data_IF_879662919378
#
_entry.id   IF_879662919378
#
_cell.length_a   1.000
_cell.length_b   1.000
_cell.length_c   1.000
_cell.angle_alpha   90.00
_cell.angle_beta   90.00
_cell.angle_gamma   90.00
#
_symmetry.space_group_name_H-M   'P 1'
#
loop_
_entity.id
_entity.type
_entity.pdbx_description
1 polymer ?
#
# COMPACT_ATOMS: atom_id res chain seq x y z
N UNK A 1 18.37 -14.25 4.38
CA UNK A 1 19.64 -14.17 4.35
C UNK A 1 19.73 -12.85 5.11
N UNK A 2 18.64 -11.29 5.27
CA UNK A 2 18.97 -10.55 6.21
C UNK A 2 18.86 -11.19 8.12
N UNK A 3 18.13 -11.95 8.38
CA UNK A 3 18.22 -12.91 9.71
C UNK A 3 19.33 -13.74 10.11
N UNK A 4 20.49 -14.26 9.22
CA UNK A 4 20.73 -14.83 8.91
C UNK A 4 22.02 -13.99 9.32
N UNK A 5 22.20 -13.12 8.73
CA UNK A 5 23.35 -12.09 9.29
C UNK A 5 22.77 -11.29 10.52
N UNK A 6 21.78 -10.92 10.82
CA UNK A 6 21.96 -10.49 12.22
C UNK A 6 22.06 -11.37 12.87
N UNK A 7 21.67 -12.89 13.63
CA UNK A 7 22.17 -13.57 13.99
C UNK A 7 23.39 -13.87 13.82
N UNK A 8 24.53 -13.69 12.99
CA UNK A 8 25.63 -14.20 12.98
C UNK A 8 26.32 -12.59 13.48
N UNK A 9 25.68 -11.64 13.52
CA UNK A 9 26.19 -9.97 13.76
C UNK A 9 26.29 -10.10 15.38
N UNK A 10 25.19 -10.28 15.97
CA UNK A 10 25.23 -10.19 17.58
C UNK A 10 25.86 -11.54 18.38
N UNK A 11 27.21 -11.55 18.67
CA UNK A 11 27.90 -12.10 18.88
C UNK A 11 27.15 -11.83 20.61
N UNK A 12 26.87 -12.30 21.34
CA UNK A 12 26.30 -12.42 22.71
C UNK A 12 25.00 -12.28 23.04
N UNK A 13 23.73 -12.86 22.58
CA UNK A 13 22.92 -12.96 22.86
C UNK A 13 22.28 -14.03 23.05
N UNK A 14 21.90 -14.66 24.37
CA UNK A 14 21.33 -15.41 24.37
C UNK A 14 20.07 -16.29 23.57
N UNK A 15 20.17 -17.25 23.28
CA UNK A 15 18.78 -18.22 22.39
C UNK A 15 17.65 -17.88 22.43
N UNK A 16 17.21 -18.02 24.29
CA UNK A 16 16.02 -17.41 24.13
C UNK A 16 15.47 -16.26 23.51
N UNK A 17 16.13 -15.25 23.66
CA UNK A 17 16.07 -13.91 22.98
C UNK A 17 16.11 -14.02 21.56
N UNK A 18 16.93 -14.23 20.90
CA UNK A 18 16.61 -15.19 19.58
C UNK A 18 15.46 -15.56 19.04
N UNK A 19 14.65 -16.55 20.11
CA UNK A 19 13.36 -16.75 19.24
C UNK A 19 12.30 -16.16 19.49
N UNK A 20 12.13 -15.05 20.46
CA UNK A 20 11.29 -14.10 20.83
C UNK A 20 11.12 -13.25 19.63
N UNK A 21 12.86 -12.30 18.62
CA UNK A 21 13.09 -12.33 17.95
C UNK A 21 12.61 -12.27 16.92
N UNK A 22 12.96 -13.75 16.66
CA UNK A 22 12.28 -15.05 15.63
C UNK A 22 10.72 -14.55 15.66
N UNK A 23 9.85 -14.89 16.40
CA UNK A 23 8.39 -14.28 16.40
C UNK A 23 8.22 -13.14 16.15
N UNK A 24 8.83 -11.91 16.24
CA UNK A 24 8.08 -10.25 16.19
C UNK A 24 8.40 -10.23 14.74
N UNK A 25 9.47 -10.60 14.12
CA UNK A 25 9.77 -10.88 12.72
C UNK A 25 8.96 -11.32 11.97
N UNK A 26 8.80 -13.03 12.16
CA UNK A 26 7.72 -13.12 11.41
C UNK A 26 6.40 -12.98 11.45
N UNK A 27 6.27 -12.42 12.76
CA UNK A 27 4.51 -11.66 12.25
C UNK A 27 4.93 -10.03 11.27
N UNK A 28 6.06 -9.24 11.60
CA UNK A 28 5.93 -8.47 11.12
C UNK A 28 5.89 -8.70 9.24
N UNK A 29 7.18 -9.76 8.91
CA UNK A 29 6.77 -9.93 7.82
C UNK A 29 5.60 -10.61 6.80
N UNK A 30 4.77 -11.33 8.20
CA UNK A 30 3.39 -12.01 7.31
C UNK A 30 2.11 -10.54 7.53
N UNK A 31 2.28 -9.79 8.71
CA UNK A 31 1.56 -8.47 8.15
C UNK A 31 1.63 -7.85 7.10
N UNK A 32 3.01 -7.65 6.74
CA UNK A 32 3.10 -6.92 5.35
C UNK A 32 2.67 -7.24 4.41
N UNK A 33 2.96 -8.77 4.32
CA UNK A 33 2.74 -9.81 3.05
C UNK A 33 1.08 -9.59 2.97
N UNK A 34 0.37 -10.10 4.29
CA UNK A 34 -1.27 -9.71 4.25
C UNK A 34 -1.72 -8.17 3.42
N UNK A 35 -0.92 -7.11 4.01
CA UNK A 35 -1.48 -6.19 3.40
C UNK A 35 -1.43 -5.90 1.73
N UNK A 36 0.51 -6.51 1.19
CA UNK A 36 0.40 -6.66 0.16
C UNK A 36 -0.45 -7.31 -0.88
N UNK A 37 -1.32 -8.77 -0.54
CA UNK A 37 -2.24 -9.38 -0.76
C UNK A 37 -3.59 -8.48 -0.85
N UNK A 38 -3.90 -7.95 0.22
CA UNK A 38 -5.15 -7.18 -0.18
C UNK A 38 -4.84 -5.75 -0.64
N UNK A 39 -4.18 -5.31 -0.73
CA UNK A 39 -4.14 -4.14 -1.52
C UNK A 39 -3.76 -4.55 -3.29
N UNK A 40 -3.28 -5.77 -3.37
CA UNK A 40 -3.03 -6.33 -4.63
C UNK A 40 -4.47 -6.60 -5.16
N UNK A 41 -5.05 -7.36 -4.21
CA UNK A 41 -6.70 -7.93 -4.50
C UNK A 41 -7.70 -7.00 -4.67
N UNK A 42 -7.31 -5.21 -3.96
CA UNK A 42 -8.56 -4.08 -4.36
C UNK A 42 -8.04 -3.88 -5.88
N UNK A 43 -6.78 -3.43 -5.95
CA UNK A 43 -6.20 -3.32 -7.22
C UNK A 43 -6.49 -3.90 -8.47
N UNK A 44 -6.62 -5.24 -8.72
CA UNK A 44 -7.28 -6.45 -9.09
C UNK A 44 -8.62 -6.16 -9.41
N UNK A 45 -9.44 -6.12 -8.42
CA UNK A 45 -11.13 -6.10 -8.36
C UNK A 45 -11.38 -4.29 -9.29
N UNK A 46 -10.73 -3.47 -8.47
CA UNK A 46 -10.58 -2.16 -9.37
C UNK A 46 -10.35 -2.19 -10.97
N UNK A 47 -9.21 -2.86 -11.33
CA UNK A 47 -8.79 -2.45 -12.93
C UNK A 47 -10.15 -3.56 -13.56
N UNK A 48 -10.15 -4.50 -13.26
CA UNK A 48 -11.70 -5.83 -13.83
C UNK A 48 -13.09 -4.66 -14.03
N UNK A 49 -13.32 -3.72 -12.53
CA UNK A 49 -13.93 -3.43 -12.54
C UNK A 49 -14.13 -2.00 -13.71
N UNK A 50 -13.35 -1.21 -13.91
CA UNK A 50 -13.12 -0.44 -14.98
C UNK A 50 -12.98 -0.98 -16.39
N UNK A 51 -12.61 -1.56 -16.82
CA UNK A 51 -12.20 -2.69 -17.74
C UNK A 51 -13.97 -2.71 -18.46
N UNK A 52 -14.68 -3.78 -17.48
CA UNK A 52 -16.17 -4.48 -17.41
C UNK A 52 -16.82 -2.45 -18.13
N UNK A 53 -16.87 -1.61 -17.12
CA UNK A 53 -17.28 -0.34 -16.81
C UNK A 53 -17.58 0.12 -18.34
N UNK A 54 -15.42 0.14 -18.89
CA UNK A 54 -15.77 0.88 -20.06
C UNK A 54 -16.28 -0.08 -21.55
N UNK A 55 -15.83 -1.28 -21.21
CA UNK A 55 -16.72 -2.37 -21.96
C UNK A 55 -17.83 -2.47 -22.53
N UNK A 56 -18.57 -2.35 -21.50
CA UNK A 56 -20.26 -2.09 -21.35
C UNK A 56 -20.70 -0.59 -21.63
N UNK A 57 -20.03 0.17 -21.59
CA UNK A 57 -20.26 1.75 -22.02
C UNK A 57 -19.95 1.54 -23.28
N UNK A 58 -19.02 1.29 -23.85
CA UNK A 58 -18.92 1.34 -25.51
C UNK A 58 -19.86 0.74 -26.00
N UNK A 59 -20.69 -0.03 -25.72
CA UNK A 59 -21.95 -1.02 -26.33
C UNK A 59 -23.26 -0.35 -26.00
N UNK A 60 -23.99 -0.11 -25.00
CA UNK A 60 -24.66 0.46 -24.43
C UNK A 60 -24.11 1.32 -23.50
N UNK A 61 -25.18 2.73 -23.21
CA UNK A 61 -24.85 3.93 -22.23
C UNK A 61 -26.39 3.65 -21.49
N UNK A 62 -26.98 2.95 -20.58
CA UNK A 62 -28.10 3.12 -19.66
C UNK A 62 -27.59 3.46 -18.49
N UNK A 63 -28.80 4.44 -18.35
CA UNK A 63 -29.26 5.17 -16.80
C UNK A 63 -28.30 3.74 -15.49
N UNK A 64 -29.44 2.69 -15.91
CA UNK A 64 -29.08 1.28 -14.96
C UNK A 64 -28.27 1.10 -14.49
N UNK A 65 -27.31 1.15 -15.85
CA UNK A 65 -25.68 0.74 -15.67
C UNK A 65 -25.50 0.94 -15.09
N UNK A 66 -25.26 2.35 -15.40
CA UNK A 66 -24.13 3.70 -14.52
C UNK A 66 -24.45 3.26 -13.05
N UNK A 67 -25.30 2.80 -12.30
CA UNK A 67 -25.68 2.86 -11.08
C UNK A 67 -25.29 1.75 -10.29
N UNK A 68 -25.55 0.56 -11.12
CA UNK A 68 -24.95 -0.47 -11.11
C UNK A 68 -23.65 -0.71 -10.41
N UNK A 69 -22.75 0.43 -11.44
CA UNK A 69 -21.22 0.19 -11.05
C UNK A 69 -20.54 1.60 -10.29
N UNK A 70 -21.65 2.58 -10.02
CA UNK A 70 -21.64 3.20 -9.21
C UNK A 70 -21.88 2.49 -8.06
N UNK A 71 -22.83 1.95 -7.43
CA UNK A 71 -22.84 1.03 -6.42
C UNK A 71 -21.74 0.05 -6.11
N UNK A 72 -20.76 -0.68 -6.80
CA UNK A 72 -19.62 -1.48 -7.07
C UNK A 72 -18.96 -1.01 -7.01
N UNK A 73 -18.41 0.48 -7.61
CA UNK A 73 -17.03 1.10 -7.29
C UNK A 73 -17.59 1.36 -5.58
N UNK A 74 -18.58 2.25 -5.45
CA UNK A 74 -18.97 2.60 -3.73
C UNK A 74 -18.46 1.75 -2.63
N UNK A 75 -19.04 -0.01 -2.97
CA UNK A 75 -18.65 -1.03 -2.19
C UNK A 75 -17.18 -1.14 -1.98
N UNK A 76 -16.40 -0.76 -2.94
CA UNK A 76 -14.83 -1.29 -3.36
C UNK A 76 -13.94 -0.19 -2.33
N UNK A 77 -14.70 1.19 -2.29
CA UNK A 77 -13.54 2.68 -1.65
C UNK A 77 -14.23 1.95 -0.24
N UNK A 78 -15.26 1.67 -0.17
CA UNK A 78 -15.99 1.11 1.24
C UNK A 78 -14.95 0.34 1.95
N UNK A 79 -14.46 -1.34 1.10
CA UNK A 79 -14.04 -2.25 1.41
C UNK A 79 -12.45 -1.67 1.87
N UNK A 80 -11.80 -0.37 0.51
CA UNK A 80 -10.45 0.12 0.44
C UNK A 80 -10.15 1.01 1.70
N UNK A 81 -11.22 1.33 2.37
CA UNK A 81 -11.27 2.31 3.93
C UNK A 81 -11.34 1.78 4.58
N UNK A 82 -12.23 0.33 4.80
CA UNK A 82 -12.19 -0.42 5.91
C UNK A 82 -10.97 -0.75 6.54
N UNK A 83 -10.67 -1.82 5.08
CA UNK A 83 -9.46 -2.28 5.10
C UNK A 83 -8.08 -0.88 6.02
N UNK A 84 -8.30 0.45 5.21
CA UNK A 84 -7.02 1.41 5.29
C UNK A 84 -7.22 1.27 6.90
N UNK A 85 -8.80 1.66 7.64
CA UNK A 85 -9.10 1.54 8.83
C UNK A 85 -8.33 0.90 9.83
N UNK A 86 -8.74 -0.69 10.02
CA UNK A 86 -8.44 -2.01 10.06
C UNK A 86 -7.27 -1.94 10.62
N UNK A 87 -6.17 -1.31 9.24
CA UNK A 87 -4.64 -1.67 9.59
C UNK A 87 -3.94 -0.52 9.90
N UNK A 88 -4.73 0.87 9.92
CA UNK A 88 -4.22 2.49 10.35
C UNK A 88 -4.07 2.00 11.90
N UNK A 89 -4.12 1.46 12.51
CA UNK A 89 -3.26 1.39 14.22
C UNK A 89 -2.32 0.59 14.00
N UNK A 90 -2.36 -0.65 13.43
CA UNK A 90 -1.37 -1.28 13.16
C UNK A 90 -0.17 -0.96 12.81
N UNK A 91 -0.29 -0.22 11.35
CA UNK A 91 0.77 0.16 10.60
C UNK A 91 1.26 1.50 10.78
N UNK A 92 0.55 2.66 11.83
CA UNK A 92 1.06 3.60 12.40
C UNK A 92 1.98 3.47 13.33
N UNK A 93 1.46 2.17 14.01
CA UNK A 93 2.53 2.02 15.43
C UNK A 93 4.03 1.44 14.58
N UNK A 94 3.66 0.60 13.07
CA UNK A 94 4.76 -0.30 12.53
C UNK A 94 5.54 0.76 11.94
N UNK A 95 4.97 2.33 11.01
CA UNK A 95 5.85 2.96 10.70
C UNK A 95 6.60 3.90 11.42
N UNK A 96 6.20 3.87 12.91
CA UNK A 96 6.88 4.55 13.75
C UNK A 96 7.87 3.98 14.21
N UNK A 97 7.65 2.94 14.32
CA UNK A 97 8.93 1.36 15.06
C UNK A 97 10.19 1.57 13.86
N UNK A 98 9.58 1.58 12.35
CA UNK A 98 10.47 1.83 11.38
C UNK A 98 11.31 2.97 10.92
N UNK A 99 10.67 4.04 11.60
CA UNK A 99 11.37 5.31 11.64
C UNK A 99 12.55 5.42 12.69
N UNK A 100 12.21 4.79 13.67
CA UNK A 100 13.12 5.05 15.09
C UNK A 100 14.39 3.77 14.90
N UNK A 101 14.28 2.90 14.61
CA UNK A 101 15.23 1.46 13.99
C UNK A 101 16.36 2.68 12.64
N UNK A 102 15.74 3.12 11.61
CA UNK A 102 16.17 3.81 10.63
C UNK A 102 17.14 4.92 11.18
N UNK A 103 16.15 5.39 12.26
CA UNK A 103 17.12 6.72 12.81
C UNK A 103 18.38 5.96 13.45
N UNK A 104 18.16 5.30 14.41
CA UNK A 104 19.12 4.65 15.23
C UNK A 104 20.23 3.85 14.25
N UNK A 105 19.89 3.48 13.02
CA UNK A 105 21.05 3.02 12.49
C UNK A 105 21.09 3.35 11.77
N UNK A 106 21.30 4.69 10.77
CA UNK A 106 22.02 5.69 10.31
C UNK A 106 23.13 6.34 11.41
N UNK A 107 22.23 6.81 12.95
CA UNK A 107 23.29 7.10 13.56
C UNK A 107 24.52 6.14 14.29
N UNK A 108 24.21 4.65 14.17
CA UNK A 108 25.19 3.63 14.69
C UNK A 108 26.44 3.95 13.16
N UNK A 109 25.71 3.52 12.25
CA UNK A 109 26.49 3.78 11.19
C UNK A 109 27.36 4.73 11.06
N UNK A 110 27.60 6.00 11.01
CA UNK A 110 27.44 7.11 11.11
C UNK A 110 28.57 7.37 12.46
N UNK A 111 28.51 6.98 13.67
CA UNK A 111 29.31 6.78 14.75
C UNK A 111 29.96 5.78 14.97
N UNK A 112 30.46 4.48 14.07
CA UNK A 112 31.47 3.74 14.02
C UNK A 112 32.14 4.31 12.46
N UNK A 113 31.74 5.10 11.71
CA UNK A 113 32.41 5.99 10.61
C UNK A 113 33.45 6.95 10.68
N UNK A 114 32.84 7.51 11.85
CA UNK A 114 33.77 8.23 12.43
C UNK A 114 34.43 8.03 13.92
N UNK A 115 34.24 7.21 14.54
CA UNK A 115 35.08 7.04 15.75
C UNK A 115 36.40 5.58 14.74
N UNK A 116 36.11 4.80 14.50
CA UNK A 116 37.53 3.80 13.44
C UNK A 116 37.39 4.05 12.10
N UNK A 117 36.66 5.51 11.61
CA UNK A 117 37.78 5.23 9.89
C UNK A 117 36.47 4.25 9.18
N UNK A 118 36.66 4.50 7.76
CA UNK A 118 36.07 3.48 6.67
C UNK A 118 36.70 1.99 6.98
N UNK A 119 36.34 1.53 8.34
CA UNK A 119 36.95 -0.24 8.66
C UNK A 119 35.92 -0.86 8.41
N UNK A 120 35.45 -1.98 7.52
CA UNK A 120 34.35 -2.81 6.97
C UNK A 120 34.68 -3.69 8.07
N UNK A 121 34.10 -3.52 9.35
CA UNK A 121 33.62 -3.73 10.30
C UNK A 121 32.18 -4.85 10.23
N UNK A 122 31.95 -5.77 10.75
CA UNK A 122 30.55 -6.96 10.35
C UNK A 122 29.44 -5.90 10.74
N UNK A 123 29.76 -4.88 12.21
CA UNK A 123 28.53 -4.47 12.88
C UNK A 123 28.33 -3.40 11.61
N UNK A 124 28.90 -2.34 10.85
CA UNK A 124 28.93 -1.29 10.28
C UNK A 124 28.08 -1.40 8.89
N UNK A 125 28.16 -3.17 8.29
CA UNK A 125 27.69 -3.46 7.03
C UNK A 125 26.02 -4.26 7.49
N UNK A 126 25.93 -4.52 9.06
CA UNK A 126 24.27 -4.96 9.46
C UNK A 126 23.94 -3.68 9.21
N UNK A 127 24.64 -2.45 9.80
CA UNK A 127 23.48 -1.29 10.59
C UNK A 127 23.10 -0.73 9.16
N UNK A 128 23.85 -0.69 8.00
CA UNK A 128 23.55 -0.56 6.63
C UNK A 128 22.56 -1.11 6.03
N UNK A 129 22.51 -2.37 6.00
CA UNK A 129 21.42 -3.26 5.68
C UNK A 129 20.53 -3.27 6.25
N UNK A 130 20.09 -2.74 7.26
CA UNK A 130 19.14 -2.99 8.03
C UNK A 130 18.23 -1.39 8.32
N UNK A 131 18.96 -0.97 7.31
CA UNK A 131 18.63 0.85 7.29
C UNK A 131 18.22 0.74 5.71
N UNK A 132 18.96 0.14 4.63
CA UNK A 132 18.13 0.09 3.71
C UNK A 132 17.03 -1.02 3.31
N UNK A 133 17.20 -2.00 4.23
CA UNK A 133 16.24 -3.11 4.07
C UNK A 133 14.66 -2.57 4.63
N UNK A 134 14.56 -1.97 5.59
CA UNK A 134 13.30 -0.87 6.79
C UNK A 134 13.19 0.22 5.74
N UNK A 135 14.08 1.27 5.02
CA UNK A 135 13.36 2.25 3.79
C UNK A 135 12.95 1.50 2.52
N UNK A 136 13.29 0.21 2.28
CA UNK A 136 12.54 -0.38 0.93
C UNK A 136 11.14 -0.97 1.50
N UNK A 137 11.68 -1.72 2.22
CA UNK A 137 9.43 -1.68 2.97
C UNK A 137 9.07 -0.94 2.70
N UNK A 138 9.26 0.20 3.69
CA UNK A 138 8.40 1.45 3.71
C UNK A 138 8.14 2.02 2.37
N UNK A 139 8.92 1.91 1.70
CA UNK A 139 8.85 2.47 0.06
C UNK A 139 7.34 1.61 -0.22
N UNK A 140 7.91 0.09 -0.31
CA UNK A 140 7.06 -0.63 -0.96
C UNK A 140 5.27 -0.50 -0.83
N UNK A 141 5.04 -0.40 0.95
CA UNK A 141 3.93 -0.24 1.78
C UNK A 141 3.38 0.79 1.03
N UNK A 142 3.96 2.34 1.02
CA UNK A 142 3.85 3.28 0.22
C UNK A 142 3.10 3.28 -1.00
N UNK A 143 4.19 2.81 -1.94
CA UNK A 143 3.76 2.92 -3.30
C UNK A 143 2.73 1.85 -3.59
N UNK A 144 2.51 0.83 -2.89
CA UNK A 144 1.17 -0.35 -2.96
C UNK A 144 -0.16 0.32 -2.02
N UNK A 145 0.14 0.87 -1.32
CA UNK A 145 -1.04 1.53 -0.82
C UNK A 145 -1.42 2.68 -2.00
N UNK A 146 -0.78 3.64 -2.20
CA UNK A 146 -1.15 4.66 -3.16
C UNK A 146 -1.23 4.18 -4.31
N UNK A 147 -0.67 3.13 -5.13
CA UNK A 147 -1.28 2.66 -6.36
C UNK A 147 -2.67 1.88 -6.11
N UNK A 148 -3.36 1.40 -5.32
CA UNK A 148 -4.28 0.97 -5.03
C UNK A 148 -5.42 1.91 -5.15
N UNK A 149 -5.23 2.78 -4.28
CA UNK A 149 -6.08 4.00 -4.05
C UNK A 149 -6.18 4.65 -5.64
N UNK A 150 -5.38 5.00 -5.76
CA UNK A 150 -5.03 5.42 -7.77
C UNK A 150 -5.33 5.12 -8.70
N UNK A 151 -5.20 3.89 -8.69
CA UNK A 151 -6.36 2.76 -9.74
C UNK A 151 -7.66 3.23 -9.27
N UNK A 152 -8.69 2.89 -8.05
CA UNK A 152 -9.87 3.00 -8.03
C UNK A 152 -10.55 4.48 -8.31
N UNK A 153 -9.89 5.24 -8.26
CA UNK A 153 -10.09 6.67 -8.57
C UNK A 153 -9.96 6.83 -10.20
N UNK A 154 -8.76 6.61 -10.57
CA UNK A 154 -8.49 6.39 -11.76
C UNK A 154 -9.36 5.76 -13.19
N UNK A 155 -9.39 4.73 -12.84
CA UNK A 155 -9.82 3.93 -13.39
C UNK A 155 -11.11 3.70 -13.92
N UNK A 156 -12.06 4.71 -12.67
CA UNK A 156 -13.58 4.76 -13.08
C UNK A 156 -13.72 6.92 -13.41
N UNK A 157 -12.96 7.60 -13.41
CA UNK A 157 -12.46 9.23 -14.17
C UNK A 157 -12.38 8.67 -15.30
N UNK A 158 -11.20 8.13 -15.58
CA UNK A 158 -10.97 7.47 -17.60
C UNK A 158 -12.10 7.46 -18.29
N UNK A 159 -13.08 6.17 -17.21
CA UNK A 159 -14.17 5.84 -18.19
C UNK A 159 -14.86 6.95 -17.96
N UNK A 160 -15.37 7.66 -16.72
CA UNK A 160 -16.53 8.51 -17.25
C UNK A 160 -16.19 9.56 -18.36
N UNK A 161 -15.19 10.10 -17.92
CA UNK A 161 -14.58 11.22 -19.20
C UNK A 161 -14.37 10.49 -20.84
N UNK A 162 -14.42 9.28 -20.80
CA UNK A 162 -14.79 8.86 -22.30
C UNK A 162 -16.21 8.40 -22.82
N UNK A 163 -16.93 8.97 -21.74
CA UNK A 163 -18.26 9.05 -22.19
C UNK A 163 -18.83 10.19 -22.95
N UNK A 164 -19.22 10.14 -24.47
CA UNK A 164 -20.02 11.55 -25.28
C UNK A 164 -21.17 12.09 -24.55
N UNK A 165 -21.16 12.68 -23.38
CA UNK A 165 -22.22 12.98 -22.76
C UNK A 165 -22.84 14.03 -24.17
N UNK A 166 -23.00 14.66 -25.03
CA UNK A 166 -23.61 14.82 -25.75
C UNK A 166 -24.83 13.84 -26.79
N UNK A 167 -24.36 12.56 -26.61
CA UNK A 167 -25.13 11.45 -27.10
C UNK A 167 -25.77 10.78 -26.52
N UNK A 168 -25.65 11.03 -24.79
CA UNK A 168 -26.19 10.07 -23.59
C UNK A 168 -28.32 10.95 -23.38
N UNK A 169 -28.52 9.78 -22.78
CA UNK A 169 -30.38 10.48 -22.21
C UNK A 169 -30.25 11.34 -21.10
N UNK A 170 -30.90 12.04 -20.85
CA UNK A 170 -30.76 13.32 -20.13
C UNK A 170 -30.90 12.63 -18.33
N UNK A 171 -31.81 11.36 -17.88
CA UNK A 171 -31.54 10.16 -17.05
C UNK A 171 -30.36 10.03 -16.75
N UNK A 172 -29.45 9.36 -17.81
CA UNK A 172 -28.21 8.92 -17.63
C UNK A 172 -27.17 9.92 -17.33
N UNK A 173 -27.16 11.15 -18.10
CA UNK A 173 -26.19 12.48 -17.72
C UNK A 173 -26.57 13.05 -16.12
N UNK A 174 -27.92 12.70 -15.57
CA UNK A 174 -27.70 13.44 -14.05
C UNK A 174 -27.37 11.70 -13.02
N UNK A 175 -27.25 10.79 -13.87
CA UNK A 175 -26.73 9.74 -12.70
C UNK A 175 -25.00 9.44 -12.80
N UNK A 176 -24.34 10.44 -14.18
CA UNK A 176 -23.08 10.66 -14.31
C UNK A 176 -22.48 11.59 -13.55
N UNK A 177 -23.49 12.90 -13.23
CA UNK A 177 -22.95 14.07 -12.38
C UNK A 177 -23.75 13.39 -11.01
N UNK A 178 -24.53 12.53 -10.55
CA UNK A 178 -24.24 11.92 -9.08
C UNK A 178 -22.81 11.08 -8.90
N UNK A 179 -22.32 10.20 -9.71
CA UNK A 179 -21.22 9.67 -9.91
C UNK A 179 -19.77 10.55 -9.72
N UNK A 180 -19.70 11.54 -10.47
CA UNK A 180 -18.73 12.21 -10.36
C UNK A 180 -19.08 13.00 -8.55
N UNK A 181 -19.84 13.59 -8.48
CA UNK A 181 -20.12 14.13 -7.04
C UNK A 181 -19.57 12.69 -6.14
N UNK A 182 -20.25 11.73 -6.28
CA UNK A 182 -19.49 10.51 -5.23
C UNK A 182 -18.03 10.78 -5.24
N UNK A 183 -17.38 10.94 -6.65
CA UNK A 183 -15.66 10.49 -6.74
C UNK A 183 -15.37 11.98 -6.06
N UNK A 184 -15.96 12.79 -6.46
CA UNK A 184 -15.50 14.44 -5.44
C UNK A 184 -15.60 14.45 -3.74
N UNK A 185 -16.41 13.92 -3.36
CA UNK A 185 -16.84 13.64 -1.83
C UNK A 185 -16.19 12.57 -1.23
N UNK A 186 -15.39 11.61 -2.32
CA UNK A 186 -14.48 10.36 -1.49
C UNK A 186 -13.90 10.34 -2.84
N UNK A 187 -12.53 11.26 -2.13
CA UNK A 187 -11.45 11.27 -2.70
C UNK A 187 -10.82 10.18 -2.13
N UNK A 188 -11.14 9.03 -2.45
CA UNK A 188 -10.22 7.38 -1.45
C UNK A 188 -8.36 7.80 -1.65
#
# INVERSE_FOLDING_TARGET
VFLLSLSFLLDGFALWHTSAYYHIITMLNMNSALWYINSRGIRVASSSLSRCFRQDVAIECTAAMISRYRFLWLNLSELLQALGNAYARTYSTYCLFMFVNITVAIYGALSEIIDHGFGFSFKEIGLIVDTVYCSTLLFIFCDCSHNATLQVAQGVQDTLLSINLLKVDQPTQKEIDLFIQAIEMNPA
#
